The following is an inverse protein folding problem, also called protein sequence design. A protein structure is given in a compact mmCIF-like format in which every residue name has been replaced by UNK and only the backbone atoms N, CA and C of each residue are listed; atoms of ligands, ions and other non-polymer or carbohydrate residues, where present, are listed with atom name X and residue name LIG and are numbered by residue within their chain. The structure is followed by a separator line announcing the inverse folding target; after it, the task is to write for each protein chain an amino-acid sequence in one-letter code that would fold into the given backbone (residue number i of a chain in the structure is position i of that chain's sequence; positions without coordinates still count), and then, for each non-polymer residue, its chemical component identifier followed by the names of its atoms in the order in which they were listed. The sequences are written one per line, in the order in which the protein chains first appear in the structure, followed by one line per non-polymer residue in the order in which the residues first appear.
data_IF_974248331157
#
_entry.id   IF_974248331157
#
_cell.length_a   1.000
_cell.length_b   1.000
_cell.length_c   1.000
_cell.angle_alpha   90.00
_cell.angle_beta   90.00
_cell.angle_gamma   90.00
#
_symmetry.space_group_name_H-M   'P 1'
#
loop_
_entity.id
_entity.type
_entity.pdbx_description
1 polymer ?
#
# COMPACT_ATOMS: atom_id res chain seq x y z
N UNK A 1 -23.76 -53.26 -18.92
CA UNK A 1 -23.90 -51.62 -18.95
C UNK A 1 -22.97 -51.18 -19.30
N UNK A 2 -22.33 -50.70 -20.25
CA UNK A 2 -20.67 -50.24 -19.98
C UNK A 2 -20.97 -48.68 -19.73
N UNK A 3 -20.02 -47.89 -19.11
CA UNK A 3 -19.71 -46.82 -19.47
C UNK A 3 -19.30 -46.02 -20.59
N UNK A 4 -19.42 -45.15 -20.77
CA UNK A 4 -18.53 -44.36 -22.42
C UNK A 4 -17.41 -43.59 -21.58
N UNK A 5 -15.98 -43.87 -22.29
CA UNK A 5 -15.13 -43.20 -21.99
C UNK A 5 -14.97 -42.02 -21.94
N UNK A 6 -14.52 -40.94 -21.58
CA UNK A 6 -14.19 -39.92 -21.67
C UNK A 6 -12.98 -39.79 -22.54
N UNK A 7 -13.22 -38.99 -23.54
CA UNK A 7 -11.58 -38.47 -24.30
C UNK A 7 -10.82 -37.43 -23.44
N UNK A 8 -9.97 -37.32 -23.81
CA UNK A 8 -8.81 -36.27 -23.51
C UNK A 8 -8.83 -35.26 -24.15
N UNK A 9 -9.12 -33.54 -23.95
CA UNK A 9 -9.24 -32.52 -24.41
C UNK A 9 -7.68 -31.77 -24.62
N UNK A 10 -7.44 -31.82 -25.54
CA UNK A 10 -5.81 -31.16 -26.22
C UNK A 10 -5.55 -30.24 -25.35
N UNK A 11 -4.10 -30.13 -24.70
CA UNK A 11 -3.59 -29.00 -24.11
C UNK A 11 -2.91 -28.23 -24.85
N UNK A 12 -3.11 -27.58 -25.92
CA UNK A 12 -2.74 -26.89 -27.08
C UNK A 12 -3.80 -25.20 -27.30
N UNK A 13 -3.52 -24.35 -26.85
CA UNK A 13 -3.60 -23.26 -26.68
C UNK A 13 -3.75 -21.88 -25.85
N UNK A 14 -3.04 -21.57 -24.62
CA UNK A 14 -2.72 -20.73 -24.35
C UNK A 14 -1.94 -19.67 -24.45
N UNK A 15 -2.86 -19.00 -25.68
CA UNK A 15 -1.93 -17.71 -26.69
C UNK A 15 -2.23 -16.32 -25.55
N UNK A 16 -1.07 -16.33 -24.25
CA UNK A 16 -0.74 -14.92 -24.53
C UNK A 16 -0.93 -13.78 -25.04
N UNK A 17 -2.28 -13.11 -25.05
CA UNK A 17 -2.28 -11.69 -25.48
C UNK A 17 -2.60 -10.85 -25.07
N UNK A 18 -2.14 -10.08 -23.98
CA UNK A 18 -2.28 -8.77 -23.50
C UNK A 18 -2.82 -7.75 -23.92
N UNK A 19 -4.27 -7.43 -23.85
CA UNK A 19 -5.08 -6.45 -25.12
C UNK A 19 -4.39 -5.27 -24.74
N UNK A 20 -3.83 -4.36 -25.75
CA UNK A 20 -3.03 -2.85 -25.97
C UNK A 20 -4.58 -1.98 -26.17
N UNK A 21 -4.87 -1.36 -24.82
CA UNK A 21 -6.05 -0.72 -24.78
C UNK A 21 -5.29 0.40 -24.48
N UNK A 22 -5.41 1.38 -25.65
CA UNK A 22 -5.98 3.11 -25.52
C UNK A 22 -7.30 3.04 -25.30
N UNK A 23 -7.56 4.06 -24.21
CA UNK A 23 -8.67 3.82 -23.73
C UNK A 23 -9.05 4.59 -22.47
N UNK A 24 -9.38 5.41 -21.94
CA UNK A 24 -9.21 6.24 -20.63
C UNK A 24 -10.65 5.08 -19.83
N UNK A 25 -10.17 4.21 -19.30
CA UNK A 25 -10.82 3.01 -17.87
C UNK A 25 -10.22 3.27 -16.59
N UNK A 26 -10.69 4.43 -16.03
CA UNK A 26 -10.07 4.49 -14.88
C UNK A 26 -9.88 3.21 -13.80
N UNK A 27 -8.95 2.45 -14.08
CA UNK A 27 -8.80 0.76 -13.66
C UNK A 27 -9.05 0.60 -11.87
N UNK A 28 -10.22 0.67 -11.11
CA UNK A 28 -10.33 0.03 -9.87
C UNK A 28 -9.22 -0.45 -9.15
N UNK A 29 -8.09 -1.15 -10.04
CA UNK A 29 -7.28 -2.24 -9.55
C UNK A 29 -6.19 -1.95 -9.33
N UNK A 30 -5.79 -1.90 -7.38
CA UNK A 30 -4.11 -1.16 -7.62
C UNK A 30 -2.98 -2.03 -8.48
N UNK A 31 -2.52 -0.80 -9.27
CA UNK A 31 -1.21 -1.28 -9.92
C UNK A 31 -0.02 -1.61 -9.04
N UNK A 32 0.10 -2.85 -9.59
CA UNK A 32 1.47 -3.69 -8.57
C UNK A 32 2.83 -3.09 -9.15
N UNK A 33 2.93 -2.48 -9.57
CA UNK A 33 4.18 -1.89 -10.19
C UNK A 33 4.55 -0.82 -8.86
N UNK A 34 3.40 -0.37 -8.01
CA UNK A 34 3.85 0.94 -7.36
C UNK A 34 4.00 0.07 -6.35
N UNK A 35 5.10 0.30 -5.51
CA UNK A 35 6.08 -0.21 -4.69
C UNK A 35 6.42 1.14 -3.35
N UNK A 36 6.77 0.76 -1.92
CA UNK A 36 7.16 1.71 -1.49
C UNK A 36 8.73 1.87 -1.70
N UNK A 37 9.44 1.18 -2.42
CA UNK A 37 11.15 1.44 -2.33
C UNK A 37 11.00 2.35 -3.40
N UNK A 38 10.25 3.35 -4.12
CA UNK A 38 10.51 4.26 -5.37
C UNK A 38 9.64 5.07 -4.66
N UNK A 39 8.89 4.96 -3.68
CA UNK A 39 8.30 5.82 -2.90
C UNK A 39 9.12 7.30 -2.18
N UNK A 40 8.55 8.42 -2.15
CA UNK A 40 8.90 9.47 -1.79
C UNK A 40 8.75 9.84 -0.28
N UNK A 41 8.03 8.63 0.34
CA UNK A 41 7.63 8.72 1.85
C UNK A 41 5.91 9.23 1.65
N UNK A 42 5.15 9.17 0.59
CA UNK A 42 4.56 9.97 0.93
C UNK A 42 3.19 9.46 1.38
N UNK A 43 2.79 8.60 1.71
CA UNK A 43 1.65 7.81 3.20
C UNK A 43 2.22 8.13 4.54
N UNK A 44 3.42 8.25 4.82
CA UNK A 44 4.43 8.66 5.76
C UNK A 44 4.17 9.51 6.62
N UNK A 45 3.23 10.71 5.65
CA UNK A 45 3.64 12.27 5.83
C UNK A 45 2.22 12.34 6.35
N UNK A 46 1.11 11.39 6.42
CA UNK A 46 -0.25 11.25 7.18
C UNK A 46 -0.36 10.92 8.13
N UNK A 47 -1.23 11.79 9.01
CA UNK A 47 -1.73 11.22 10.28
C UNK A 47 -2.69 9.69 10.84
N UNK A 48 -2.04 9.40 11.25
CA UNK A 48 -2.62 7.53 11.43
C UNK A 48 -2.81 6.96 12.95
N UNK A 49 -4.24 6.99 13.15
CA UNK A 49 -4.48 6.50 13.83
C UNK A 49 -3.93 5.20 14.35
N UNK A 50 -3.76 4.77 15.71
CA UNK A 50 -3.39 3.25 16.05
C UNK A 50 -4.43 2.69 16.73
N UNK A 51 -5.17 2.44 15.66
CA UNK A 51 -6.85 1.14 15.98
C UNK A 51 -6.64 0.39 17.18
N UNK A 52 -5.46 0.00 16.92
CA UNK A 52 -5.54 -1.64 17.66
C UNK A 52 -4.15 -2.03 18.52
N UNK A 53 -3.92 -2.63 19.25
CA UNK A 53 -2.64 -2.57 19.76
C UNK A 53 -1.50 -3.62 18.37
N UNK A 54 -1.61 -3.68 17.83
CA UNK A 54 -0.63 -3.93 16.40
C UNK A 54 0.84 -4.10 16.71
N UNK A 55 0.68 -3.61 18.09
CA UNK A 55 2.77 -4.09 18.43
C UNK A 55 3.57 -2.74 18.00
N UNK A 56 2.35 -1.70 18.05
CA UNK A 56 3.64 -0.82 17.13
C UNK A 56 4.19 -0.09 18.70
N UNK A 57 5.40 -0.10 18.20
CA UNK A 57 6.43 0.09 19.45
C UNK A 57 5.87 2.46 20.46
N UNK A 58 6.00 2.28 21.19
CA UNK A 58 5.66 2.93 22.55
C UNK A 58 6.09 4.47 21.75
N UNK A 59 7.46 4.16 21.66
CA UNK A 59 8.44 5.53 21.51
C UNK A 59 7.88 6.10 19.33
N UNK A 60 7.23 5.33 18.86
CA UNK A 60 6.95 6.11 17.65
C UNK A 60 5.63 6.73 17.75
N UNK A 61 4.92 6.71 18.74
CA UNK A 61 3.58 6.62 19.23
C UNK A 61 3.30 8.60 19.94
N UNK A 62 2.40 9.15 19.66
CA UNK A 62 2.07 9.92 20.88
C UNK A 62 0.18 9.98 20.82
N UNK A 63 -0.42 10.87 21.52
CA UNK A 63 -1.65 11.18 21.92
C UNK A 63 -1.98 12.02 21.53
N UNK A 64 -2.90 12.37 20.57
CA UNK A 64 -3.51 13.37 20.15
C UNK A 64 -4.52 14.30 20.63
N UNK A 65 -5.14 15.36 20.75
CA UNK A 65 -6.02 16.22 21.41
C UNK A 65 -7.25 15.38 21.87
N UNK A 66 -7.69 14.27 21.96
CA UNK A 66 -8.72 13.76 21.55
C UNK A 66 -8.37 12.17 22.62
N UNK A 67 -7.01 12.54 22.81
CA UNK A 67 -6.42 11.18 23.20
C UNK A 67 -6.38 9.83 22.72
N UNK A 68 -6.59 9.99 21.47
CA UNK A 68 -6.33 8.98 20.82
C UNK A 68 -4.82 8.96 20.39
N UNK A 69 -4.49 7.10 20.24
CA UNK A 69 -3.22 7.10 20.27
C UNK A 69 -3.16 7.41 18.77
N UNK A 70 -2.01 8.33 18.33
CA UNK A 70 -1.25 8.37 16.83
C UNK A 70 0.10 8.05 16.46
N UNK A 71 0.43 7.87 15.37
CA UNK A 71 1.99 7.55 14.76
C UNK A 71 2.26 9.15 15.37
N UNK A 72 3.81 8.97 16.00
CA UNK A 72 3.73 10.31 16.07
C UNK A 72 4.97 11.12 14.98
N UNK A 73 4.42 11.88 14.73
CA UNK A 73 4.98 12.94 13.27
C UNK A 73 6.42 13.93 13.73
N UNK A 74 7.15 13.92 13.48
CA UNK A 74 8.48 14.92 13.96
C UNK A 74 7.70 16.04 12.86
N UNK A 75 9.51 17.01 13.60
CA UNK A 75 9.23 18.66 12.90
C UNK A 75 9.34 18.50 11.53
N UNK A 76 9.94 17.38 10.86
CA UNK A 76 9.85 17.49 9.22
C UNK A 76 8.52 16.88 8.61
N UNK A 77 7.31 16.42 9.38
CA UNK A 77 6.23 16.33 8.95
C UNK A 77 6.19 14.80 8.22
N UNK A 78 6.96 13.71 8.93
CA UNK A 78 6.98 12.78 8.45
C UNK A 78 6.98 11.93 10.11
N UNK A 79 6.10 10.35 10.12
CA UNK A 79 6.03 9.40 10.42
C UNK A 79 7.43 9.02 11.53
N UNK A 80 7.51 9.17 12.57
CA UNK A 80 8.96 8.99 13.46
C UNK A 80 9.26 7.47 13.08
N UNK A 81 8.84 6.35 12.85
CA UNK A 81 8.95 5.25 12.06
C UNK A 81 9.80 4.61 11.33
N UNK A 82 9.74 6.68 9.68
CA UNK A 82 10.13 6.30 8.78
C UNK A 82 12.08 6.49 8.75
N UNK A 83 12.58 5.75 8.53
CA UNK A 83 13.69 5.34 7.56
C UNK A 83 14.06 7.12 6.61
N UNK A 84 14.95 7.71 6.76
CA UNK A 84 15.16 9.01 6.13
C UNK A 84 16.26 8.56 5.10
N UNK A 85 16.81 7.47 5.14
CA UNK A 85 18.06 7.47 3.76
C UNK A 85 17.23 6.76 3.18
N UNK A 86 16.26 5.71 3.38
CA UNK A 86 16.19 5.13 2.36
C UNK A 86 14.69 5.04 2.09
N UNK A 87 14.15 5.88 3.01
CA UNK A 87 12.36 6.46 2.66
C UNK A 87 11.65 5.15 3.03
N UNK A 88 11.98 3.95 3.86
CA UNK A 88 11.21 2.81 4.58
C UNK A 88 10.40 2.97 5.45
N UNK A 89 9.63 2.60 5.99
CA UNK A 89 9.10 2.43 7.28
C UNK A 89 10.25 0.93 8.07
N UNK A 90 10.73 1.35 9.29
CA UNK A 90 11.49 0.93 9.85
C UNK A 90 10.99 -0.61 10.30
N UNK A 91 9.62 -0.44 10.34
CA UNK A 91 8.50 -1.17 11.54
C UNK A 91 7.91 -2.26 10.63
N UNK A 92 7.38 -2.01 9.01
CA UNK A 92 6.72 -3.14 8.84
C UNK A 92 6.50 -4.16 9.37
N UNK A 93 6.46 -5.29 10.15
CA UNK A 93 6.15 -6.09 10.84
C UNK A 93 4.51 -5.60 12.00
N UNK A 94 4.79 -4.33 12.59
CA UNK A 94 5.01 -3.75 13.53
C UNK A 94 3.95 -2.70 13.34
N UNK A 95 3.92 -2.36 11.80
CA UNK A 95 2.90 -1.27 11.79
C UNK A 95 1.45 -1.16 12.12
N UNK A 96 0.64 -0.08 12.43
CA UNK A 96 -0.34 0.18 12.67
C UNK A 96 -1.39 -0.19 11.42
N UNK A 97 -2.70 -1.03 11.80
CA UNK A 97 -3.97 -0.99 11.24
C UNK A 97 -3.30 -0.60 9.59
N UNK A 98 -4.00 0.60 9.81
CA UNK A 98 -4.24 1.80 9.07
C UNK A 98 -3.49 1.85 7.77
N UNK A 99 -1.90 1.64 8.12
CA UNK A 99 -0.59 1.59 7.32
C UNK A 99 -0.50 0.12 6.69
N UNK A 100 -1.14 -0.81 6.73
CA UNK A 100 -1.33 -2.44 6.63
C UNK A 100 -2.20 -2.60 5.80
N UNK A 101 -3.37 -1.62 5.79
CA UNK A 101 -4.50 -2.39 4.74
C UNK A 101 -4.46 -0.59 3.61
N UNK A 102 -4.24 -0.07 4.46
CA UNK A 102 -3.67 1.17 2.91
C UNK A 102 -3.37 0.56 1.72
N UNK A 103 -3.93 0.88 0.46
CA UNK A 103 -4.49 0.16 -0.76
C UNK A 103 -3.02 0.67 -1.22
N UNK A 104 -2.32 0.26 -0.93
CA UNK A 104 -0.75 0.46 -2.23
C UNK A 104 -1.18 -0.35 -3.94
N UNK A 105 -0.75 1.28 -4.42
CA UNK A 105 -1.23 1.06 -5.99
C UNK A 105 -2.71 1.56 -6.65
N UNK A 106 -3.29 1.90 -5.34
CA UNK A 106 -4.68 1.94 -5.16
C UNK A 106 -4.81 3.91 -5.48
N UNK A 107 -5.98 4.34 -5.49
CA UNK A 107 -6.10 5.57 -6.05
C UNK A 107 -5.72 6.36 -4.38
N UNK A 108 -5.94 5.94 -3.64
CA UNK A 108 -5.65 7.13 -2.39
C UNK A 108 -3.91 7.07 -2.41
N UNK A 109 -2.90 6.02 -2.45
CA UNK A 109 -1.32 6.06 -2.66
C UNK A 109 -0.85 6.68 -3.63
N UNK A 110 -2.08 6.53 -5.02
CA UNK A 110 -1.97 7.76 -6.24
C UNK A 110 -1.49 8.78 -5.94
N UNK A 111 -3.07 9.52 -5.29
CA UNK A 111 -3.25 10.81 -4.95
C UNK A 111 -1.95 11.74 -4.00
N UNK A 112 -1.86 10.50 -3.10
CA UNK A 112 -0.71 11.32 -1.86
C UNK A 112 0.78 11.39 -2.62
N UNK A 113 0.75 10.27 -3.29
CA UNK A 113 2.13 10.59 -4.17
C UNK A 113 1.83 11.86 -5.47
N UNK A 114 1.45 11.75 -5.60
CA UNK A 114 1.22 13.35 -6.73
C UNK A 114 1.38 14.82 -6.24
N UNK A 115 0.73 14.69 -4.71
CA UNK A 115 0.27 15.70 -3.28
C UNK A 115 1.86 15.79 -3.06
N UNK A 116 2.84 14.91 -2.73
CA UNK A 116 4.01 15.09 -2.53
C UNK A 116 5.20 15.43 -2.97
N UNK A 117 5.00 14.88 -4.42
CA UNK A 117 5.43 15.88 -5.47
C UNK A 117 5.25 17.17 -6.07
N UNK A 118 4.09 17.63 -5.75
CA UNK A 118 3.96 19.26 -6.13
C UNK A 118 4.49 20.19 -4.93
N UNK A 119 4.36 19.17 -3.52
CA UNK A 119 5.42 19.94 -2.14
C UNK A 119 7.07 20.48 -2.16
N UNK A 120 7.43 20.01 -3.52
CA UNK A 120 8.70 19.98 -3.50
C UNK A 120 9.21 20.69 -5.25
#
# INVERSE_FOLDING_TARGET
MATPALEPVPETAVQERAPEVGGVLTTLVPDSRITCDDCAAACCKLEVVCLTETGVPRHFTTRDAWGAVVMERLDDGWCAALDRDTLLCRIYAQRPLLCREFEMGGPDCLAEREAAWDSN
#
